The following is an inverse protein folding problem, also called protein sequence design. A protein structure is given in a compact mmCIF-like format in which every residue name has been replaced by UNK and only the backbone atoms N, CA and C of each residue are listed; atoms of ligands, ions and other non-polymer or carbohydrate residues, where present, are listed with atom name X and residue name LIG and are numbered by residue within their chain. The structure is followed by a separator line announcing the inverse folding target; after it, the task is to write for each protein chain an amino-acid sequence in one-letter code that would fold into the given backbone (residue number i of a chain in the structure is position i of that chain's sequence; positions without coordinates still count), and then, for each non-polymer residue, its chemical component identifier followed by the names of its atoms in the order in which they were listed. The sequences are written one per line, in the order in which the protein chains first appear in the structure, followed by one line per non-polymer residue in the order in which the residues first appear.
data_IF_440244558553
#
_entry.id   IF_440244558553
#
_cell.length_a   1.000
_cell.length_b   1.000
_cell.length_c   1.000
_cell.angle_alpha   90.00
_cell.angle_beta   90.00
_cell.angle_gamma   90.00
#
_symmetry.space_group_name_H-M   'P 1'
#
loop_
_entity.id
_entity.type
_entity.pdbx_description
1 polymer ?
#
# COMPACT_ATOMS: atom_id res chain seq x y z
N UNK A 1 -6.15 1.32 4.87
CA UNK A 1 -5.27 1.40 3.82
C UNK A 1 -4.18 1.26 4.96
N UNK A 2 -2.78 0.36 4.37
CA UNK A 2 -1.78 0.54 5.60
C UNK A 2 -0.73 0.23 4.32
N UNK A 3 0.28 0.64 5.01
CA UNK A 3 1.50 0.51 4.27
C UNK A 3 2.96 0.53 5.51
N UNK A 4 3.78 -0.58 4.60
CA UNK A 4 5.08 -0.50 5.78
C UNK A 4 6.53 -0.43 4.67
N UNK A 5 7.23 -0.27 5.33
CA UNK A 5 8.38 0.04 4.32
C UNK A 5 10.06 -0.99 5.17
N UNK A 6 10.27 -1.52 3.89
CA UNK A 6 12.04 -1.90 4.54
C UNK A 6 12.88 -1.81 3.24
N UNK A 7 13.84 -1.40 4.28
CA UNK A 7 14.83 -0.78 3.61
C UNK A 7 15.80 -1.50 2.30
N UNK A 8 15.57 -3.22 2.82
CA UNK A 8 16.37 -3.93 1.53
C UNK A 8 15.68 -5.07 1.58
N UNK A 9 15.79 -5.92 0.19
CA UNK A 9 16.00 -7.51 -0.33
C UNK A 9 17.07 -8.10 -0.51
N UNK A 10 18.04 -8.01 0.58
CA UNK A 10 19.64 -8.12 0.82
C UNK A 10 20.09 -8.75 0.22
N UNK A 11 18.80 -10.05 -0.74
CA UNK A 11 19.41 -11.56 -1.17
C UNK A 11 20.30 -11.30 -2.10
N UNK A 12 19.43 -10.90 -3.24
CA UNK A 12 19.21 -10.25 -4.36
C UNK A 12 20.79 -10.07 -5.12
N UNK A 13 21.60 -11.24 -5.59
CA UNK A 13 22.65 -11.23 -6.07
C UNK A 13 23.51 -10.01 -5.31
N UNK A 14 23.85 -10.14 -3.72
CA UNK A 14 24.74 -9.28 -3.39
C UNK A 14 24.32 -8.17 -3.35
N UNK A 15 23.18 -7.44 -4.27
CA UNK A 15 22.87 -5.77 -4.23
C UNK A 15 22.22 -5.65 -3.10
N UNK A 16 22.30 -5.06 -2.32
CA UNK A 16 21.23 -4.45 -1.19
C UNK A 16 20.50 -3.23 -1.32
N UNK A 17 20.34 -2.89 -2.44
CA UNK A 17 19.57 -1.19 -2.34
C UNK A 17 18.25 -1.27 -2.78
N UNK A 18 17.82 -2.04 -2.83
CA UNK A 18 16.22 -2.09 -3.11
C UNK A 18 15.27 -1.66 -1.47
N UNK A 19 14.24 -0.89 -2.30
CA UNK A 19 12.90 -0.84 -1.20
C UNK A 19 11.75 -1.89 -1.65
N UNK A 20 11.75 -1.79 -0.26
CA UNK A 20 10.15 -2.51 -0.89
C UNK A 20 8.76 -2.15 0.17
N UNK A 21 7.90 -1.39 -0.48
CA UNK A 21 6.92 -0.61 0.10
C UNK A 21 5.23 -2.01 -0.29
N UNK A 22 5.04 -2.02 1.25
CA UNK A 22 4.08 -3.26 1.17
C UNK A 22 2.76 -2.06 1.48
N UNK A 23 1.54 -2.80 0.66
CA UNK A 23 0.07 -2.04 0.69
C UNK A 23 -0.92 -3.22 0.84
N UNK A 24 -1.35 -2.77 2.01
CA UNK A 24 -2.69 -3.58 2.33
C UNK A 24 -3.57 -2.74 2.05
N UNK A 25 -4.85 -3.52 1.74
CA UNK A 25 -5.81 -2.79 1.06
C UNK A 25 -7.32 -3.51 1.00
N UNK A 26 -8.12 -3.61 1.67
CA UNK A 26 -9.90 -4.10 1.27
C UNK A 26 -9.79 -4.97 0.32
N UNK A 27 -9.64 -6.47 0.11
CA UNK A 27 -10.49 -7.09 -1.22
C UNK A 27 -11.71 -5.84 -2.01
N UNK A 28 -11.01 -6.11 -3.71
CA UNK A 28 -11.56 -5.34 -4.30
C UNK A 28 -11.72 -3.70 -4.78
N UNK A 29 -11.01 -2.99 -3.74
CA UNK A 29 -11.00 -1.87 -3.61
C UNK A 29 -10.13 -0.98 -4.74
N UNK A 30 -9.43 -1.76 -5.21
CA UNK A 30 -8.22 -1.69 -6.48
C UNK A 30 -8.20 -2.23 -7.53
N UNK A 31 -8.83 -1.45 -8.91
CA UNK A 31 -8.95 -2.20 -9.98
C UNK A 31 -7.21 -2.28 -10.32
N UNK A 32 -7.53 -2.53 -11.90
CA UNK A 32 -6.31 -2.91 -12.66
C UNK A 32 -5.45 -1.28 -12.65
N UNK A 33 -6.54 0.15 -13.03
CA UNK A 33 -6.15 0.94 -13.11
C UNK A 33 -5.61 1.64 -11.84
N UNK A 34 -6.10 1.67 -11.05
CA UNK A 34 -5.66 1.91 -9.57
C UNK A 34 -4.81 1.43 -9.30
N UNK A 35 -4.34 0.33 -9.05
CA UNK A 35 -2.92 -0.78 -9.02
C UNK A 35 -1.97 0.10 -9.74
N UNK A 36 -1.97 -0.04 -11.18
CA UNK A 36 -1.08 0.92 -11.75
C UNK A 36 -0.57 2.14 -11.27
N UNK A 37 -1.95 3.17 -10.85
CA UNK A 37 -1.42 4.69 -10.37
C UNK A 37 -1.10 4.55 -9.15
N UNK A 38 -1.20 3.50 -8.04
CA UNK A 38 -0.56 3.24 -7.06
C UNK A 38 0.76 2.97 -6.82
N UNK A 39 1.06 2.13 -7.01
CA UNK A 39 2.48 1.47 -8.05
C UNK A 39 3.19 2.67 -8.30
N UNK A 40 3.25 3.53 -9.44
CA UNK A 40 3.91 4.19 -9.84
C UNK A 40 3.60 5.29 -9.08
N UNK A 41 2.76 5.63 -8.21
CA UNK A 41 2.90 7.26 -6.99
C UNK A 41 3.71 6.35 -6.13
N UNK A 42 3.69 5.57 -5.17
CA UNK A 42 4.64 5.00 -4.08
C UNK A 42 5.79 5.17 -4.90
N UNK A 43 6.19 4.63 -5.71
CA UNK A 43 7.89 4.76 -6.55
C UNK A 43 8.13 6.35 -6.25
N UNK A 44 7.49 6.98 -7.05
CA UNK A 44 7.66 8.55 -7.12
C UNK A 44 8.18 9.25 -5.78
N UNK A 45 7.23 8.37 -4.68
CA UNK A 45 7.29 9.16 -3.30
C UNK A 45 8.70 8.91 -3.06
N UNK A 46 8.65 7.74 -3.40
CA UNK A 46 10.07 6.85 -2.32
C UNK A 46 11.46 7.53 -3.08
N UNK A 47 10.97 7.48 -4.26
CA UNK A 47 12.54 8.30 -5.12
C UNK A 47 12.59 9.21 -4.83
N UNK A 48 11.88 10.29 -4.58
CA UNK A 48 11.26 11.67 -4.30
C UNK A 48 12.00 11.92 -3.03
N UNK A 49 11.51 11.22 -2.10
CA UNK A 49 11.73 11.29 -0.46
C UNK A 49 13.41 11.16 -0.08
N UNK A 50 13.74 10.07 -1.09
CA UNK A 50 15.44 9.29 -1.03
C UNK A 50 16.17 10.52 -1.78
N UNK A 51 15.81 11.18 -2.54
CA UNK A 51 16.16 11.99 -3.41
C UNK A 51 17.45 11.40 -4.07
N UNK A 52 16.82 10.14 -4.70
CA UNK A 52 17.55 9.28 -5.71
C UNK A 52 16.48 8.96 -6.35
N UNK A 53 16.67 9.54 -8.04
CA UNK A 53 15.72 8.50 -8.92
C UNK A 53 15.75 7.21 -9.56
N UNK A 54 17.30 7.35 -9.05
CA UNK A 54 17.93 5.84 -9.49
C UNK A 54 16.96 4.24 -8.99
N UNK A 55 16.44 5.04 -7.43
CA UNK A 55 15.69 4.05 -6.95
C UNK A 55 13.95 3.86 -7.54
N UNK A 56 13.62 4.08 -8.35
CA UNK A 56 12.61 4.00 -9.10
C UNK A 56 12.59 1.97 -10.17
N UNK A 57 13.91 2.45 -10.31
CA UNK A 57 14.35 0.79 -10.68
C UNK A 57 14.12 -0.27 -9.93
N UNK A 58 14.66 0.47 -8.46
CA UNK A 58 14.99 -1.19 -7.53
C UNK A 58 13.85 -0.44 -6.16
N UNK A 59 12.49 0.03 -6.63
CA UNK A 59 11.72 0.41 -5.60
C UNK A 59 10.60 -1.23 -6.01
N UNK A 60 10.18 -1.57 -5.00
CA UNK A 60 9.72 -3.04 -5.13
C UNK A 60 7.91 -2.68 -4.37
N UNK A 61 6.53 -2.39 -5.14
CA UNK A 61 5.34 -2.21 -4.31
C UNK A 61 4.37 -3.38 -4.56
N UNK A 62 4.13 -3.96 -3.26
CA UNK A 62 3.50 -5.13 -3.28
C UNK A 62 1.86 -4.31 -2.38
N UNK A 63 1.20 -5.21 -3.79
CA UNK A 63 -0.13 -4.98 -2.89
C UNK A 63 -0.81 -6.27 -2.55
N UNK A 64 -1.07 -6.29 -1.39
CA UNK A 64 -2.01 -7.57 -0.40
C UNK A 64 -3.56 -6.72 -0.56
N UNK A 65 -4.38 -7.59 -0.70
CA UNK A 65 -5.51 -7.69 0.01
C UNK A 65 -6.38 -8.39 1.29
N UNK A 66 -6.69 -7.87 2.08
CA UNK A 66 -7.18 -7.93 3.19
C UNK A 66 -8.72 -8.87 2.86
N UNK A 67 -9.27 -9.93 3.06
CA UNK A 67 -10.56 -10.83 2.71
C UNK A 67 -11.89 -9.93 3.31
N UNK A 68 -12.90 -10.14 2.64
CA UNK A 68 -14.39 -9.56 3.30
C UNK A 68 -14.28 -9.63 4.25
N UNK A 69 -14.67 -8.79 5.03
CA UNK A 69 -15.00 -9.64 6.84
C UNK A 69 -14.01 -9.60 7.59
N UNK A 70 -12.70 -9.49 6.84
CA UNK A 70 -11.16 -9.29 7.65
C UNK A 70 -10.36 -8.04 7.86
N UNK A 71 -11.25 -7.07 8.15
CA UNK A 71 -10.08 -5.66 8.56
C UNK A 71 -11.07 -5.67 9.96
N UNK A 72 -9.96 -5.92 10.75
CA UNK A 72 -10.28 -5.45 12.21
C UNK A 72 -9.93 -4.17 12.88
N UNK A 73 -11.17 -3.88 13.30
CA UNK A 73 -10.75 -2.28 14.26
C UNK A 73 -11.15 -2.70 15.44
N UNK A 74 -10.84 -2.28 16.88
CA UNK A 74 -11.20 -2.33 18.26
C UNK A 74 -11.39 -3.47 17.90
N UNK A 75 -11.17 -4.78 17.70
CA UNK A 75 -11.63 -6.20 17.87
C UNK A 75 -12.68 -6.97 17.08
N UNK A 76 -13.31 -5.97 16.26
CA UNK A 76 -14.35 -6.42 15.20
C UNK A 76 -13.62 -6.47 13.67
N UNK A 77 -14.12 -7.42 13.02
CA UNK A 77 -13.55 -7.58 11.92
C UNK A 77 -14.86 -7.05 10.66
N UNK A 78 -14.58 -6.04 9.98
CA UNK A 78 -15.25 -5.42 9.04
C UNK A 78 -15.27 -5.81 8.01
N UNK A 79 -16.64 -5.40 7.49
CA UNK A 79 -16.75 -5.82 6.26
C UNK A 79 -16.43 -4.98 5.19
N UNK A 80 -16.58 -4.76 4.04
CA UNK A 80 -15.75 -3.72 3.30
C UNK A 80 -17.15 -2.55 3.33
N UNK A 81 -18.18 -2.52 3.47
CA UNK A 81 -20.16 -1.88 3.27
C UNK A 81 -19.63 -1.16 4.56
N UNK A 82 -18.94 -1.64 5.92
CA UNK A 82 -18.78 -1.38 7.09
C UNK A 82 -17.67 -0.48 6.53
N UNK A 83 -16.59 -1.02 6.21
CA UNK A 83 -15.52 0.47 6.22
C UNK A 83 -15.94 1.72 5.23
N UNK A 84 -16.44 1.48 4.04
CA UNK A 84 -17.01 2.33 3.69
C UNK A 84 -18.43 3.11 3.95
N UNK A 85 -18.90 2.57 5.29
CA UNK A 85 -20.18 3.50 6.06
C UNK A 85 -18.63 4.43 6.85
N UNK A 86 -18.42 3.96 7.22
CA UNK A 86 -17.05 4.79 8.05
C UNK A 86 -16.79 5.95 7.69
N UNK A 87 -16.14 5.29 6.44
CA UNK A 87 -15.38 6.39 5.49
C UNK A 87 -16.57 7.60 5.11
N UNK A 88 -17.74 7.31 4.69
CA UNK A 88 -18.95 8.35 4.30
C UNK A 88 -18.96 8.91 5.46
N UNK A 89 -19.31 8.27 6.91
CA UNK A 89 -19.90 9.06 7.88
C UNK A 89 -18.26 10.10 8.05
N UNK A 90 -17.07 9.55 8.29
CA UNK A 90 -15.80 10.95 8.60
C UNK A 90 -15.74 11.54 7.58
N UNK A 91 -16.35 11.80 6.63
CA UNK A 91 -16.83 12.71 5.43
C UNK A 91 -17.39 13.59 5.60
N UNK A 92 -18.59 12.99 5.91
CA UNK A 92 -19.95 13.62 6.35
C UNK A 92 -19.72 14.65 7.24
N UNK A 93 -19.26 14.51 8.62
CA UNK A 93 -18.89 15.41 9.66
C UNK A 93 -18.32 16.30 10.02
N UNK A 94 -16.99 16.54 8.41
CA UNK A 94 -16.47 17.84 8.44
C UNK A 94 -17.23 18.38 7.98
#
# INVERSE_FOLDING_TARGET
MSFSFSDSLSNVAGDTNYVRVQVLTPIGVLDRDKQLGVVRELTDIVAAAAGDQTLTERTWVLISESPEGGWGINGHANTNADIAAAARAALAAD
#
